data_IF_687372162826
#
_entry.id   IF_687372162826
#
_cell.length_a   1.000
_cell.length_b   1.000
_cell.length_c   1.000
_cell.angle_alpha   90.00
_cell.angle_beta   90.00
_cell.angle_gamma   90.00
#
_symmetry.space_group_name_H-M   'P 1'
#
loop_
_entity.id
_entity.type
_entity.pdbx_description
1 polymer ?
#
# COMPACT_ATOMS: atom_id res chain seq x y z
N UNK A 1 13.13 -12.24 10.24
CA UNK A 1 13.50 -10.26 10.23
C UNK A 1 12.70 -10.05 9.63
N UNK A 2 11.86 -8.83 9.91
CA UNK A 2 11.63 -7.67 9.20
C UNK A 2 12.56 -7.44 8.33
N UNK A 3 12.14 -6.67 6.91
CA UNK A 3 13.37 -6.10 5.98
C UNK A 3 13.77 -5.18 6.39
N UNK A 4 14.80 -4.32 6.42
CA UNK A 4 15.19 -3.06 6.51
C UNK A 4 14.68 -2.07 6.23
N UNK A 5 14.23 -2.26 4.97
CA UNK A 5 14.05 -1.58 3.86
C UNK A 5 12.09 -1.45 3.93
N UNK A 6 11.77 -2.18 3.79
CA UNK A 6 10.08 -2.41 3.97
C UNK A 6 9.07 -1.66 5.41
N UNK A 7 8.17 -1.00 4.83
CA UNK A 7 7.45 -0.45 5.64
C UNK A 7 6.23 -1.16 5.63
N UNK A 8 5.37 -1.82 6.26
CA UNK A 8 4.11 -2.35 6.11
C UNK A 8 3.16 -1.80 6.97
N UNK A 9 2.22 -1.31 6.75
CA UNK A 9 1.17 -0.68 7.93
C UNK A 9 0.30 -1.63 8.36
N UNK A 10 0.00 -1.66 9.32
CA UNK A 10 -0.51 -2.79 10.43
C UNK A 10 -1.49 -3.92 9.59
N UNK A 11 -2.45 -2.75 9.77
CA UNK A 11 -3.98 -3.09 9.24
C UNK A 11 -3.61 -4.03 7.77
N UNK A 12 -2.39 -4.12 6.82
CA UNK A 12 -2.40 -4.96 5.88
C UNK A 12 -1.43 -6.35 6.45
N UNK A 13 -0.35 -6.21 7.44
CA UNK A 13 0.10 -7.05 8.05
C UNK A 13 -0.94 -8.42 8.66
N UNK A 14 -2.14 -7.84 8.92
CA UNK A 14 -2.77 -8.45 10.10
C UNK A 14 -3.84 -9.02 8.72
N UNK A 15 -4.45 -8.28 7.32
CA UNK A 15 -4.81 -8.65 6.51
C UNK A 15 -4.33 -9.99 5.84
N UNK A 16 -2.86 -10.08 5.55
CA UNK A 16 -1.92 -10.95 4.93
C UNK A 16 -1.89 -12.52 6.27
N UNK A 17 -1.51 -12.04 7.16
CA UNK A 17 -1.65 -12.95 8.21
C UNK A 17 -2.88 -13.72 8.61
N UNK A 18 -4.24 -13.25 8.37
CA UNK A 18 -5.46 -13.95 8.15
C UNK A 18 -5.99 -14.39 7.02
N UNK A 19 -5.29 -14.06 5.79
CA UNK A 19 -5.05 -14.76 4.49
C UNK A 19 -6.33 -13.98 3.62
N UNK A 20 -6.65 -12.77 4.49
CA UNK A 20 -7.24 -11.85 3.97
C UNK A 20 -7.26 -11.59 2.26
N UNK A 21 -7.54 -10.97 1.12
CA UNK A 21 -7.59 -10.63 0.07
C UNK A 21 -6.68 -8.76 -0.02
N UNK A 22 -5.88 -9.04 -0.31
CA UNK A 22 -5.01 -7.52 -0.50
C UNK A 22 -4.95 -7.16 -1.93
N UNK A 23 -5.39 -6.09 -2.15
CA UNK A 23 -4.96 -4.97 -3.59
C UNK A 23 -3.37 -4.06 -3.12
N UNK A 24 -3.04 -4.12 -4.01
CA UNK A 24 -2.25 -2.90 -4.24
C UNK A 24 -2.51 -2.01 -5.11
N UNK A 25 -2.28 -0.83 -5.28
CA UNK A 25 -2.47 0.44 -5.93
C UNK A 25 -1.15 1.18 -5.92
N UNK A 26 -0.97 1.56 -7.24
CA UNK A 26 0.79 2.11 -7.50
C UNK A 26 0.57 3.97 -7.00
N UNK A 27 1.60 4.73 -6.90
CA UNK A 27 2.00 6.05 -5.89
C UNK A 27 1.72 7.20 -7.50
N UNK A 28 2.10 6.53 -8.87
CA UNK A 28 2.62 7.27 -9.96
C UNK A 28 1.24 7.93 -10.29
N UNK A 29 0.27 7.34 -10.35
CA UNK A 29 -1.02 7.68 -10.85
C UNK A 29 -1.54 8.77 -10.03
N UNK A 30 -1.58 8.44 -8.29
CA UNK A 30 -1.58 9.48 -7.83
C UNK A 30 -0.78 10.96 -8.02
N UNK A 31 0.77 10.89 -7.99
CA UNK A 31 1.41 12.07 -8.11
C UNK A 31 1.61 12.60 -9.46
N UNK A 32 0.85 12.01 -10.58
CA UNK A 32 1.98 12.35 -11.80
C UNK A 32 0.25 12.39 -13.20
N UNK A 33 -0.41 11.71 -12.60
CA UNK A 33 -1.94 11.14 -13.44
C UNK A 33 -3.19 11.52 -13.20
N UNK A 34 -3.69 12.01 -11.96
CA UNK A 34 -3.97 12.75 -11.61
C UNK A 34 -3.91 14.40 -11.33
N UNK A 35 -4.89 15.26 -11.84
CA UNK A 35 -5.16 16.55 -11.29
C UNK A 35 -5.20 16.75 -9.86
N UNK A 36 -4.21 17.90 -9.03
CA UNK A 36 -4.89 18.49 -7.78
C UNK A 36 -6.88 18.82 -8.15
N UNK A 37 -7.09 18.51 -7.03
CA UNK A 37 -7.09 18.29 -5.56
C UNK A 37 -8.33 16.67 -5.77
N UNK A 38 -8.35 16.21 -7.29
CA UNK A 38 -8.20 14.30 -7.36
C UNK A 38 -7.61 13.30 -7.09
N UNK A 39 -6.35 13.29 -6.61
CA UNK A 39 -4.93 12.88 -6.03
C UNK A 39 -5.37 12.76 -4.60
#
# INVERSE_FOLDING_TARGET
MMNRYLDVAPEVQEALKAGKPVVALESTIISHGMPYPQN
#
